data_IF_877656035231
#
_entry.id   IF_877656035231
#
_cell.length_a   1.000
_cell.length_b   1.000
_cell.length_c   1.000
_cell.angle_alpha   90.00
_cell.angle_beta   90.00
_cell.angle_gamma   90.00
#
_symmetry.space_group_name_H-M   'P 1'
#
loop_
_entity.id
_entity.type
_entity.pdbx_description
1 polymer ?
#
# COMPACT_ATOMS: atom_id res chain seq x y z
N UNK A 1 -19.14 17.13 67.14
CA UNK A 1 -19.17 17.22 65.55
C UNK A 1 -17.94 18.88 65.30
N UNK A 2 -17.42 19.09 64.44
CA UNK A 2 -16.80 18.16 63.14
C UNK A 2 -15.24 18.07 62.68
N UNK A 3 -14.38 17.33 62.76
CA UNK A 3 -13.61 16.79 62.06
C UNK A 3 -13.55 17.08 60.52
N UNK A 4 -12.90 18.14 60.42
CA UNK A 4 -12.55 18.62 58.54
C UNK A 4 -11.27 17.61 58.34
N UNK A 5 -11.10 17.13 57.76
CA UNK A 5 -9.87 16.04 57.27
C UNK A 5 -9.92 16.55 55.75
N UNK A 6 -8.75 17.15 55.56
CA UNK A 6 -8.48 17.28 54.06
C UNK A 6 -8.04 15.68 53.18
N UNK A 7 -8.47 15.40 52.60
CA UNK A 7 -8.18 14.54 51.83
C UNK A 7 -6.90 15.04 50.42
N UNK A 8 -5.97 15.41 50.68
CA UNK A 8 -5.24 15.68 49.48
C UNK A 8 -4.99 14.82 48.32
N UNK A 9 -6.16 14.71 47.36
CA UNK A 9 -5.99 14.12 46.09
C UNK A 9 -5.22 14.47 45.44
N UNK A 10 -4.11 13.65 45.47
CA UNK A 10 -2.68 13.83 44.34
C UNK A 10 -3.33 13.36 42.98
N UNK A 11 -3.40 14.15 42.05
CA UNK A 11 -3.63 13.99 41.09
C UNK A 11 -2.71 13.03 40.04
N UNK A 12 -3.21 11.90 39.74
CA UNK A 12 -1.73 11.51 39.52
C UNK A 12 -2.15 11.85 38.11
N UNK A 13 -1.07 11.98 37.49
CA UNK A 13 -1.30 12.38 35.68
C UNK A 13 -0.78 11.37 35.06
N UNK A 14 -1.52 10.46 34.93
CA UNK A 14 -1.49 9.62 34.00
C UNK A 14 -0.89 9.97 32.47
N UNK A 15 0.68 10.15 32.13
CA UNK A 15 1.00 10.82 31.42
C UNK A 15 0.55 8.90 30.11
N UNK A 16 -0.12 9.10 29.79
CA UNK A 16 0.13 7.75 28.41
C UNK A 16 0.74 9.22 27.24
N UNK A 17 2.00 9.07 27.68
CA UNK A 17 2.23 9.48 26.35
C UNK A 17 3.25 7.86 25.34
N UNK A 18 2.22 7.93 24.24
CA UNK A 18 1.68 7.21 23.00
C UNK A 18 3.23 7.33 22.50
N UNK A 19 4.26 5.96 22.77
CA UNK A 19 5.52 6.20 22.63
C UNK A 19 5.29 6.43 20.87
N UNK A 20 6.28 7.95 20.27
CA UNK A 20 6.68 7.98 18.91
C UNK A 20 5.96 7.77 18.20
N UNK A 21 5.04 8.84 17.77
CA UNK A 21 3.83 9.05 16.60
C UNK A 21 4.99 9.22 15.24
N UNK A 22 5.07 8.12 14.16
CA UNK A 22 5.86 8.76 12.99
C UNK A 22 4.40 8.72 11.49
N UNK A 23 5.09 8.97 10.72
CA UNK A 23 4.31 8.91 9.61
C UNK A 23 5.72 9.25 8.61
N UNK A 24 5.59 8.43 7.64
CA UNK A 24 6.47 7.64 6.05
C UNK A 24 5.85 9.59 5.50
N UNK A 25 7.06 9.81 4.93
CA UNK A 25 6.84 11.13 3.97
C UNK A 25 7.61 10.17 2.29
N UNK A 26 6.92 10.55 1.14
CA UNK A 26 6.62 10.36 -0.04
C UNK A 26 6.75 11.36 -1.04
N UNK A 27 7.94 11.24 -1.70
CA UNK A 27 7.33 12.05 -3.63
C UNK A 27 7.85 11.00 -4.33
N UNK A 28 6.68 11.79 -5.28
CA UNK A 28 6.24 10.69 -6.66
C UNK A 28 6.86 11.73 -7.80
N UNK A 29 7.62 11.01 -8.93
CA UNK A 29 8.09 11.63 -10.32
C UNK A 29 7.12 10.43 -11.12
N UNK A 30 6.14 10.80 -12.10
CA UNK A 30 5.50 9.84 -12.74
C UNK A 30 5.93 10.20 -14.25
N UNK A 31 6.10 9.44 -14.93
CA UNK A 31 5.93 9.98 -16.35
C UNK A 31 5.44 8.44 -17.16
N UNK A 32 4.41 9.05 -17.69
CA UNK A 32 3.60 8.18 -18.48
C UNK A 32 3.06 8.07 -19.84
N UNK A 33 3.13 7.62 -20.55
CA UNK A 33 2.91 7.18 -22.48
C UNK A 33 2.05 6.81 -22.81
N UNK A 34 0.87 7.40 -23.37
CA UNK A 34 -0.79 6.49 -23.73
C UNK A 34 -0.11 6.09 -25.26
N UNK A 35 -0.56 5.41 -25.23
CA UNK A 35 -0.97 4.50 -26.49
C UNK A 35 -2.15 3.82 -26.80
N UNK A 36 -3.20 5.00 -27.27
CA UNK A 36 -4.95 4.91 -27.87
C UNK A 36 -4.93 4.13 -28.95
N UNK A 37 -4.26 3.14 -29.88
CA UNK A 37 -3.94 2.25 -30.85
C UNK A 37 -4.10 1.31 -30.34
N UNK A 38 -3.14 0.78 -29.14
CA UNK A 38 -2.49 -0.46 -28.52
C UNK A 38 -3.59 -0.72 -27.10
N UNK A 39 -4.44 0.85 -26.49
CA UNK A 39 -4.59 0.55 -25.49
C UNK A 39 -4.13 0.23 -24.23
N UNK A 40 -2.72 0.81 -24.25
CA UNK A 40 -2.15 0.72 -23.32
C UNK A 40 -1.36 2.36 -22.46
N UNK A 41 -0.87 1.39 -21.38
CA UNK A 41 0.03 2.91 -20.54
C UNK A 41 1.46 2.40 -20.20
N UNK A 42 2.46 2.57 -20.81
CA UNK A 42 4.42 2.65 -20.35
C UNK A 42 4.16 3.58 -19.29
N UNK A 43 4.47 3.59 -18.35
CA UNK A 43 4.72 4.19 -17.36
C UNK A 43 6.45 3.59 -16.51
N UNK A 44 6.92 4.82 -16.07
CA UNK A 44 8.40 4.67 -15.09
C UNK A 44 7.60 5.96 -13.66
N UNK A 45 7.97 5.09 -12.77
CA UNK A 45 7.59 5.35 -11.48
C UNK A 45 8.71 5.82 -10.85
N UNK A 46 9.21 6.76 -10.02
CA UNK A 46 10.30 7.14 -8.97
C UNK A 46 9.59 7.47 -8.10
N UNK A 47 10.15 6.62 -6.78
CA UNK A 47 9.25 6.77 -5.50
C UNK A 47 10.27 7.39 -4.67
N UNK A 48 10.87 8.82 -3.98
CA UNK A 48 11.58 9.06 -2.81
C UNK A 48 10.72 8.69 -1.45
N UNK A 49 11.41 7.60 -1.08
CA UNK A 49 10.66 7.31 0.66
C UNK A 49 11.94 7.65 1.56
N UNK A 50 10.91 8.35 2.54
CA UNK A 50 11.86 9.12 3.73
C UNK A 50 10.78 7.52 4.93
N UNK A 51 12.00 6.90 5.80
CA UNK A 51 11.75 6.00 6.46
C UNK A 51 11.86 7.25 7.93
N UNK A 52 10.93 7.29 8.38
CA UNK A 52 10.69 8.14 9.82
C UNK A 52 10.66 7.05 11.19
N UNK A 53 10.19 6.11 10.73
CA UNK A 53 10.10 4.75 11.72
C UNK A 53 11.50 4.93 12.61
N UNK A 54 11.65 4.49 13.80
CA UNK A 54 13.30 4.00 14.35
C UNK A 54 13.31 2.59 14.09
N UNK A 55 12.28 2.25 13.10
CA UNK A 55 13.15 0.27 12.77
C UNK A 55 13.56 0.88 11.45
N UNK A 56 14.44 0.26 10.90
CA UNK A 56 14.84 -0.20 10.04
C UNK A 56 14.28 -1.21 8.71
N UNK A 57 14.07 -0.27 7.51
CA UNK A 57 13.47 -0.77 6.75
C UNK A 57 14.19 -2.28 6.20
N UNK A 58 13.63 -3.23 6.41
CA UNK A 58 14.23 -4.23 4.96
C UNK A 58 13.22 -4.56 3.67
N UNK A 59 12.13 -4.12 3.65
CA UNK A 59 11.49 -4.33 3.03
C UNK A 59 10.08 -3.33 2.71
N UNK A 60 9.24 -2.90 1.47
CA UNK A 60 8.15 -2.60 1.59
C UNK A 60 7.47 -3.47 0.97
N UNK A 61 6.21 -3.54 1.51
CA UNK A 61 4.93 -3.96 0.70
C UNK A 61 4.09 -3.04 -0.03
N UNK A 62 3.82 -3.46 -1.73
CA UNK A 62 3.65 -2.48 -2.40
C UNK A 62 2.26 -2.65 -2.92
N UNK A 63 1.17 -1.83 -3.54
CA UNK A 63 -0.18 -2.43 -4.31
C UNK A 63 0.41 -1.99 -5.79
N UNK A 64 0.02 -3.09 -6.59
CA UNK A 64 0.03 -3.08 -8.13
C UNK A 64 -1.86 -2.93 -8.25
N UNK A 65 -2.42 -2.27 -8.10
CA UNK A 65 -3.56 -2.26 -7.72
C UNK A 65 -4.11 -2.19 -9.27
N UNK A 66 -3.66 -2.19 -10.09
CA UNK A 66 -4.72 -2.88 -11.75
C UNK A 66 -4.89 -4.14 -11.71
N UNK A 67 -3.43 -4.87 -11.28
CA UNK A 67 -3.76 -6.45 -11.31
C UNK A 67 -4.92 -6.98 -10.53
N UNK A 68 -5.58 -6.42 -9.64
CA UNK A 68 -7.20 -6.70 -8.81
C UNK A 68 -7.80 -6.99 -9.71
N UNK A 69 -8.06 -6.43 -11.25
CA UNK A 69 -8.85 -6.52 -12.00
C UNK A 69 -7.97 -7.40 -13.13
N UNK A 70 -7.35 -8.14 -13.06
CA UNK A 70 -6.76 -9.15 -14.19
C UNK A 70 -7.65 -10.02 -14.34
N UNK A 71 -8.00 -10.76 -13.85
CA UNK A 71 -8.98 -11.77 -13.77
C UNK A 71 -9.83 -12.67 -12.73
N UNK A 72 -10.83 -13.83 -12.97
CA UNK A 72 -11.41 -13.60 -12.08
C UNK A 72 -11.47 -14.46 -10.74
N UNK A 73 -9.82 -15.12 -10.81
CA UNK A 73 -9.36 -15.51 -9.63
C UNK A 73 -8.53 -14.68 -8.34
N UNK A 74 -8.66 -13.43 -8.71
CA UNK A 74 -8.37 -11.97 -7.60
C UNK A 74 -9.46 -11.72 -6.53
N UNK A 75 -8.73 -11.61 -5.74
CA UNK A 75 -9.68 -10.92 -4.18
C UNK A 75 -10.87 -10.23 -4.74
N UNK A 76 -10.46 -8.97 -5.54
CA UNK A 76 -11.95 -8.07 -5.97
C UNK A 76 -12.50 -8.93 -6.94
N UNK A 77 -12.08 -10.20 -7.10
CA UNK A 77 -13.19 -10.33 -8.33
C UNK A 77 -14.14 -11.71 -8.03
N UNK A 78 -13.61 -11.90 -6.73
CA UNK A 78 -14.39 -12.98 -5.77
C UNK A 78 -15.57 -12.66 -5.00
N UNK A 79 -14.96 -11.12 -4.42
CA UNK A 79 -16.01 -10.09 -3.71
C UNK A 79 -16.83 -9.30 -4.63
N UNK A 80 -16.65 -9.14 -5.69
CA UNK A 80 -17.77 -8.66 -6.43
C UNK A 80 -18.37 -9.52 -6.97
N UNK A 81 -18.23 -10.79 -7.13
CA UNK A 81 -19.03 -11.97 -7.21
C UNK A 81 -19.68 -12.24 -8.57
N UNK A 82 -20.13 -13.35 -8.85
CA UNK A 82 -20.66 -14.01 -10.32
C UNK A 82 -21.51 -13.02 -11.46
N UNK A 83 -22.56 -12.27 -10.55
CA UNK A 83 -23.14 -11.52 -11.09
C UNK A 83 -23.19 -10.19 -11.85
N UNK A 84 -21.69 -9.37 -11.05
CA UNK A 84 -20.90 -8.13 -11.21
C UNK A 84 -20.81 -7.77 -12.69
N UNK A 85 -20.75 -6.63 -13.21
CA UNK A 85 -20.27 -5.86 -14.41
C UNK A 85 -18.90 -6.46 -14.64
N UNK A 86 -18.08 -6.60 -13.65
CA UNK A 86 -17.02 -7.27 -13.81
C UNK A 86 -16.43 -8.99 -14.17
N UNK A 87 -17.13 -9.62 -13.40
CA UNK A 87 -17.69 -10.82 -13.86
C UNK A 87 -18.16 -11.42 -15.39
N UNK A 88 -18.77 -10.30 -15.96
CA UNK A 88 -19.44 -10.13 -17.42
C UNK A 88 -19.18 -9.53 -18.28
N UNK A 89 -17.92 -8.69 -17.65
CA UNK A 89 -16.72 -8.49 -18.77
C UNK A 89 -15.94 -9.13 -19.61
N UNK A 90 -15.71 -8.74 -21.53
CA UNK A 90 -14.51 -9.14 -22.02
C UNK A 90 -13.36 -9.18 -20.85
N UNK A 91 -12.40 -10.35 -21.40
CA UNK A 91 -11.26 -10.38 -20.75
C UNK A 91 -10.44 -8.90 -21.51
N UNK A 92 -10.80 -9.04 -22.87
CA UNK A 92 -9.70 -7.89 -23.24
C UNK A 92 -9.94 -6.60 -22.86
N UNK A 93 -11.46 -6.71 -21.95
CA UNK A 93 -11.74 -5.23 -21.36
C UNK A 93 -11.11 -4.84 -19.92
N UNK A 94 -10.09 -5.89 -19.32
CA UNK A 94 -9.30 -6.04 -18.45
C UNK A 94 -8.55 -4.87 -18.22
N UNK A 95 -8.19 -4.41 -17.05
CA UNK A 95 -6.55 -4.45 -17.05
C UNK A 95 -5.57 -4.58 -16.09
N UNK A 96 -4.50 -4.74 -16.28
CA UNK A 96 -3.37 -5.04 -15.34
C UNK A 96 -2.45 -4.65 -15.58
N UNK A 97 -1.28 -4.32 -14.67
CA UNK A 97 0.04 -4.15 -14.87
C UNK A 97 0.86 -5.51 -15.27
N UNK A 98 1.86 -5.22 -16.58
CA UNK A 98 2.64 -6.11 -16.25
C UNK A 98 4.08 -5.38 -16.66
N UNK A 99 5.16 -6.76 -17.01
CA UNK A 99 6.75 -5.68 -16.70
C UNK A 99 7.27 -5.43 -15.69
N UNK A 100 6.55 -5.44 -14.54
CA UNK A 100 7.50 -5.20 -13.23
C UNK A 100 8.53 -5.00 -13.28
N UNK A 101 9.28 -3.92 -12.95
CA UNK A 101 11.22 -3.71 -12.72
C UNK A 101 11.19 -3.02 -11.86
N UNK A 102 11.99 -3.27 -10.41
CA UNK A 102 12.12 -2.60 -9.23
C UNK A 102 13.89 -2.65 -9.72
N UNK A 103 13.75 -1.21 -8.72
CA UNK A 103 14.61 -0.97 -8.56
C UNK A 103 15.17 0.30 -7.32
N UNK A 104 15.88 0.06 -6.61
CA UNK A 104 16.42 0.86 -5.23
C UNK A 104 17.32 1.17 -5.19
N UNK A 105 17.63 2.34 -5.22
CA UNK A 105 19.34 3.45 -5.45
C UNK A 105 19.80 3.08 -6.66
N UNK A 106 19.41 2.80 -8.16
CA UNK A 106 19.19 2.13 -9.09
C UNK A 106 19.72 0.74 -9.43
N UNK A 107 19.84 -0.15 -8.30
CA UNK A 107 20.22 -1.49 -7.95
C UNK A 107 18.71 -2.03 -8.30
N UNK A 108 19.15 -3.10 -9.09
CA UNK A 108 18.15 -4.45 -9.02
C UNK A 108 17.97 -4.61 -8.05
N UNK A 109 16.81 -5.09 -7.29
CA UNK A 109 15.69 -5.93 -6.44
C UNK A 109 14.90 -6.71 -6.06
N UNK A 110 15.07 -7.88 -5.61
CA UNK A 110 14.52 -8.89 -5.32
C UNK A 110 13.17 -8.72 -5.22
N UNK A 111 11.88 -9.42 -5.58
CA UNK A 111 10.54 -9.00 -5.84
C UNK A 111 9.70 -10.22 -5.45
N UNK A 112 8.62 -10.20 -4.97
CA UNK A 112 7.98 -11.04 -5.28
C UNK A 112 6.60 -10.88 -5.12
N UNK A 113 5.15 -11.74 -5.46
CA UNK A 113 3.69 -10.92 -5.12
C UNK A 113 3.67 -11.88 -3.85
N UNK A 114 2.46 -11.54 -3.28
CA UNK A 114 1.58 -11.81 -1.94
C UNK A 114 1.06 -13.23 -2.33
N UNK A 115 1.89 -14.63 -1.46
CA UNK A 115 0.86 -15.25 -2.01
C UNK A 115 -0.52 -15.71 -2.18
N UNK A 116 -1.15 -14.92 -1.84
CA UNK A 116 -3.01 -14.82 -1.57
C UNK A 116 -3.40 -13.90 -2.83
N UNK A 117 -2.50 -12.65 -2.81
CA UNK A 117 -3.26 -11.50 -3.39
C UNK A 117 -2.33 -10.76 -4.19
N UNK A 118 -2.84 -11.11 -5.80
CA UNK A 118 -1.82 -10.40 -6.99
C UNK A 118 -1.95 -9.06 -7.26
N UNK A 119 -2.22 -8.26 -6.76
CA UNK A 119 -1.95 -7.14 -6.43
C UNK A 119 -1.12 -6.16 -5.45
N UNK A 120 -0.08 -7.31 -4.61
CA UNK A 120 0.24 -6.96 -4.00
C UNK A 120 2.02 -7.79 -3.82
N UNK A 121 2.78 -6.76 -3.52
CA UNK A 121 4.03 -7.65 -3.93
C UNK A 121 4.81 -6.99 -2.65
N UNK A 122 6.09 -7.63 -2.39
CA UNK A 122 7.48 -7.93 -1.44
C UNK A 122 8.47 -7.34 -2.39
N UNK A 123 8.58 -5.70 -1.95
CA UNK A 123 10.04 -5.48 -2.88
C UNK A 123 11.13 -5.33 -1.64
N UNK A 124 12.14 -5.97 -2.15
CA UNK A 124 13.21 -6.39 -0.78
C UNK A 124 14.80 -5.42 -0.87
#
# INVERSE_FOLDING_TARGET
MIRISFLLLSLTTLFSQDKYYFQQELKYEIDVILNDEDHTLSAYEKIAYKNNSPDELTFIWFHVWPNAYKDNSTAFAKQAGPNSSFAKSDSLDRGYIDSLDFKVDGKQVDWSFHPEWNDVIKIE
#
